data_IF_130596465646
#
_entry.id   IF_130596465646
#
_cell.length_a   1.000
_cell.length_b   1.000
_cell.length_c   1.000
_cell.angle_alpha   90.00
_cell.angle_beta   90.00
_cell.angle_gamma   90.00
#
_symmetry.space_group_name_H-M   'P 1'
#
loop_
_entity.id
_entity.type
_entity.pdbx_description
1 polymer ?
#
# COMPACT_ATOMS: atom_id res chain seq x y z
N UNK A 1 -34.35 -19.28 -21.89
CA UNK A 1 -32.93 -18.58 -21.33
C UNK A 1 -33.05 -16.93 -21.13
N UNK A 2 -33.45 -16.29 -19.83
CA UNK A 2 -33.00 -14.87 -19.92
C UNK A 2 -32.07 -14.02 -20.53
N UNK A 3 -31.95 -12.98 -20.98
CA UNK A 3 -30.63 -12.57 -20.88
C UNK A 3 -30.14 -12.20 -19.48
N UNK A 4 -29.00 -11.98 -18.83
CA UNK A 4 -28.98 -11.80 -17.65
C UNK A 4 -28.60 -9.63 -18.10
N UNK A 5 -29.14 -8.93 -17.35
CA UNK A 5 -28.54 -7.72 -17.32
C UNK A 5 -27.58 -7.52 -16.64
N UNK A 6 -26.25 -6.18 -17.47
CA UNK A 6 -25.06 -6.48 -16.93
C UNK A 6 -25.52 -5.21 -15.54
N UNK A 7 -24.71 -5.50 -14.56
CA UNK A 7 -24.56 -4.71 -13.37
C UNK A 7 -23.68 -3.39 -13.26
N UNK A 8 -23.90 -2.31 -13.40
CA UNK A 8 -23.66 -1.05 -13.39
C UNK A 8 -22.72 -0.97 -12.45
N UNK A 9 -21.35 -1.30 -12.65
CA UNK A 9 -20.11 -0.45 -11.76
C UNK A 9 -19.51 0.48 -11.31
N UNK A 10 -20.89 1.45 -11.72
CA UNK A 10 -19.95 3.23 -12.26
C UNK A 10 -19.71 3.92 -10.49
N UNK A 11 -20.63 3.59 -9.61
CA UNK A 11 -20.79 4.92 -8.95
C UNK A 11 -19.83 4.31 -7.37
N UNK A 12 -19.77 2.67 -6.94
CA UNK A 12 -18.60 2.23 -6.36
C UNK A 12 -17.69 2.98 -6.17
N UNK A 13 -16.73 3.04 -7.72
CA UNK A 13 -15.27 2.90 -8.11
C UNK A 13 -14.84 4.49 -8.39
N UNK A 14 -16.07 5.23 -8.47
CA UNK A 14 -16.09 6.89 -8.12
C UNK A 14 -16.22 7.86 -7.04
N UNK A 15 -16.60 6.60 -6.00
CA UNK A 15 -16.49 7.28 -4.60
C UNK A 15 -15.41 6.70 -3.95
N UNK A 16 -15.18 5.37 -4.25
CA UNK A 16 -13.33 5.30 -3.78
C UNK A 16 -12.01 6.11 -4.30
N UNK A 17 -12.67 6.48 -5.03
CA UNK A 17 -11.35 7.28 -5.81
C UNK A 17 -11.61 8.53 -5.51
N UNK A 18 -12.78 9.17 -5.28
CA UNK A 18 -12.83 10.50 -4.30
C UNK A 18 -12.36 10.17 -2.69
N UNK A 19 -12.66 9.15 -2.20
CA UNK A 19 -11.94 9.19 -0.74
C UNK A 19 -10.51 8.84 -0.88
N UNK A 20 -9.88 8.50 -2.06
CA UNK A 20 -8.39 7.75 -2.00
C UNK A 20 -7.43 9.56 -1.98
N UNK A 21 -8.15 10.68 -2.82
CA UNK A 21 -7.61 11.98 -3.23
C UNK A 21 -7.55 12.62 -1.77
N UNK A 22 -9.04 12.60 -1.03
CA UNK A 22 -8.92 13.49 0.26
C UNK A 22 -8.17 12.97 1.42
N UNK A 23 -7.39 11.73 1.15
CA UNK A 23 -6.93 10.98 2.36
C UNK A 23 -4.85 11.21 1.78
N UNK A 24 -4.83 11.60 0.39
CA UNK A 24 -3.83 11.73 0.13
C UNK A 24 -2.51 10.71 -0.51
N UNK A 25 -3.97 9.48 -0.51
CA UNK A 25 -3.27 8.37 -1.27
C UNK A 25 -3.07 8.00 -2.53
N UNK A 26 -3.92 9.09 -3.74
CA UNK A 26 -4.11 8.74 -5.03
C UNK A 26 -2.41 9.38 -6.02
N UNK A 27 -1.96 10.26 -5.03
CA UNK A 27 -0.92 10.71 -5.70
C UNK A 27 0.18 9.56 -5.81
N UNK A 28 0.74 8.56 -4.91
CA UNK A 28 1.23 7.37 -4.38
C UNK A 28 0.97 6.56 -4.80
N UNK A 29 -0.20 6.19 -5.32
CA UNK A 29 -0.96 4.99 -6.03
C UNK A 29 -0.38 4.95 -7.70
N UNK A 30 -0.64 6.63 -7.60
CA UNK A 30 -0.11 6.55 -9.05
C UNK A 30 1.31 6.68 -9.63
N UNK A 31 1.89 6.81 -8.69
CA UNK A 31 3.35 7.05 -8.67
C UNK A 31 4.23 5.74 -8.23
N UNK A 32 3.61 4.47 -7.51
CA UNK A 32 3.58 2.94 -7.64
C UNK A 32 3.34 2.47 -9.03
N UNK A 33 2.35 2.99 -9.90
CA UNK A 33 2.33 2.33 -10.90
C UNK A 33 3.81 2.40 -11.81
N UNK A 34 3.85 4.04 -11.90
CA UNK A 34 4.96 4.19 -12.61
C UNK A 34 6.27 3.56 -11.96
N UNK A 35 6.48 3.29 -11.12
CA UNK A 35 7.61 2.35 -10.26
C UNK A 35 7.63 0.84 -10.75
N UNK A 36 6.50 0.45 -10.83
CA UNK A 36 6.83 -0.96 -10.55
C UNK A 36 6.31 -0.92 -12.33
N UNK A 37 6.34 -0.11 -13.36
CA UNK A 37 6.37 -0.60 -14.84
C UNK A 37 7.37 0.50 -15.82
N UNK A 38 7.75 1.37 -14.94
CA UNK A 38 8.49 2.57 -15.37
C UNK A 38 10.12 1.95 -15.60
N UNK A 39 10.75 1.18 -15.14
CA UNK A 39 12.17 0.57 -14.87
C UNK A 39 12.47 -0.12 -15.88
N UNK A 40 12.13 0.10 -17.10
CA UNK A 40 13.22 -1.22 -18.17
C UNK A 40 14.44 -1.63 -17.65
N UNK A 41 15.38 -2.38 -18.51
CA UNK A 41 16.34 -2.47 -17.62
C UNK A 41 17.96 -1.44 -17.74
N UNK A 42 17.72 -0.35 -17.78
CA UNK A 42 18.65 1.02 -17.52
C UNK A 42 18.35 1.60 -16.04
N UNK A 43 19.25 0.97 -15.31
CA UNK A 43 19.57 1.81 -13.54
C UNK A 43 19.69 3.44 -13.62
N UNK A 44 19.59 3.92 -14.76
CA UNK A 44 19.95 5.22 -14.93
C UNK A 44 18.19 5.60 -15.15
N UNK A 45 17.57 5.17 -15.54
CA UNK A 45 16.20 5.00 -15.91
C UNK A 45 15.91 6.53 -14.83
N UNK A 46 15.20 7.91 -14.78
CA UNK A 46 14.51 8.84 -13.81
C UNK A 46 13.96 8.10 -13.16
N UNK A 47 14.02 7.62 -12.15
CA UNK A 47 13.16 6.95 -10.91
C UNK A 47 12.71 8.45 -10.41
N UNK A 48 10.99 7.99 -10.38
CA UNK A 48 10.07 8.82 -10.42
C UNK A 48 9.84 9.27 -8.47
N UNK A 49 10.22 10.18 -8.03
CA UNK A 49 10.84 10.48 -6.82
C UNK A 49 9.23 10.33 -6.38
N UNK A 50 9.12 9.72 -4.75
CA UNK A 50 7.73 9.59 -4.07
C UNK A 50 7.54 10.96 -3.59
N UNK A 51 6.11 11.15 -4.11
CA UNK A 51 5.55 12.17 -4.26
C UNK A 51 5.28 12.58 -2.08
N UNK A 52 5.40 13.75 -2.05
CA UNK A 52 5.49 14.49 -0.67
C UNK A 52 3.60 14.11 -0.36
N UNK A 53 3.35 13.66 0.50
CA UNK A 53 1.96 13.66 1.31
C UNK A 53 1.31 15.11 1.21
N UNK A 54 0.46 15.27 0.75
CA UNK A 54 -0.19 16.83 1.11
C UNK A 54 -0.46 16.67 2.64
N UNK A 55 0.02 18.41 3.05
CA UNK A 55 -0.46 18.43 4.91
C UNK A 55 -1.71 17.96 5.15
N UNK A 56 -2.06 17.16 6.68
CA UNK A 56 -3.39 17.37 6.87
C UNK A 56 -4.10 15.84 6.36
N UNK A 57 -3.57 14.97 5.69
CA UNK A 57 -3.76 13.83 4.93
C UNK A 57 -3.72 12.52 5.80
N UNK A 58 -4.44 11.38 5.67
CA UNK A 58 -3.95 10.61 6.42
C UNK A 58 -2.77 9.89 6.55
N UNK A 59 -2.26 9.84 4.94
CA UNK A 59 -1.07 9.43 4.81
C UNK A 59 -0.07 10.16 5.52
N UNK A 60 -0.02 11.79 5.30
CA UNK A 60 0.60 12.55 5.74
C UNK A 60 1.08 12.20 7.31
N UNK A 61 -0.48 11.70 7.98
CA UNK A 61 0.13 11.63 9.40
C UNK A 61 0.46 10.10 9.86
N UNK A 62 0.28 9.33 8.90
CA UNK A 62 0.98 7.91 8.87
C UNK A 62 2.44 8.29 8.84
N UNK A 63 2.84 8.97 7.96
CA UNK A 63 4.46 9.40 7.88
C UNK A 63 4.85 9.76 9.35
N UNK A 64 4.38 10.86 9.84
CA UNK A 64 4.70 11.65 10.89
C UNK A 64 4.41 10.93 11.88
N UNK A 65 3.54 10.45 12.22
CA UNK A 65 3.39 9.34 13.37
C UNK A 65 4.30 8.46 13.53
N UNK A 66 5.29 7.31 12.59
CA UNK A 66 6.30 6.70 12.55
C UNK A 66 7.13 6.72 12.36
N UNK A 67 7.57 8.18 11.54
CA UNK A 67 8.88 8.88 10.87
C UNK A 67 9.41 8.28 9.76
N UNK A 68 8.20 7.61 8.99
CA UNK A 68 8.33 6.45 7.43
C UNK A 68 9.50 7.91 6.86
N UNK A 69 10.63 7.20 6.19
CA UNK A 69 11.34 7.55 5.11
C UNK A 69 10.50 7.54 3.81
N UNK A 70 11.05 8.36 2.76
CA UNK A 70 10.40 8.30 1.24
C UNK A 70 10.11 6.74 0.92
N UNK A 71 11.15 5.85 1.03
CA UNK A 71 11.29 4.48 0.41
C UNK A 71 10.30 3.28 1.50
N UNK A 72 9.67 3.51 2.67
CA UNK A 72 9.05 3.28 3.47
C UNK A 72 7.73 3.50 3.12
N UNK A 73 7.46 5.07 2.60
CA UNK A 73 6.07 5.44 1.80
C UNK A 73 6.00 4.71 0.98
N UNK A 74 6.82 5.01 -0.02
CA UNK A 74 6.64 4.14 -1.50
C UNK A 74 6.02 2.37 -1.32
N UNK A 75 6.76 1.83 -0.26
CA UNK A 75 6.70 0.44 0.15
C UNK A 75 5.16 0.08 0.29
N UNK A 76 4.58 0.88 1.50
CA UNK A 76 3.24 1.47 2.08
C UNK A 76 2.00 1.24 0.61
N UNK A 77 2.80 2.43 -0.33
CA UNK A 77 1.93 2.86 -1.34
C UNK A 77 1.58 1.66 -2.50
N UNK A 78 3.34 0.67 -2.19
CA UNK A 78 3.03 -0.36 -3.49
C UNK A 78 1.94 -1.45 -3.24
N UNK A 79 2.05 -2.05 -1.30
CA UNK A 79 1.16 -2.73 -0.97
C UNK A 79 -0.10 -2.79 -1.16
N UNK A 80 -0.39 -0.92 -0.42
CA UNK A 80 -1.87 -0.86 -0.84
C UNK A 80 -2.23 -1.23 -2.53
N UNK A 81 -1.14 -0.44 -3.31
CA UNK A 81 -2.13 -0.68 -4.75
C UNK A 81 -1.93 -2.16 -5.63
N UNK A 82 -1.73 -2.97 -4.51
CA UNK A 82 -1.87 -4.52 -4.80
C UNK A 82 -3.54 -4.87 -4.73
N UNK A 83 -4.05 -3.92 -3.17
CA UNK A 83 -5.10 -4.28 -3.20
C UNK A 83 -6.05 -3.70 -3.97
N UNK A 84 -5.44 -2.49 -4.23
CA UNK A 84 -6.71 -1.17 -4.68
C UNK A 84 -6.80 -0.71 -5.62
N UNK A 85 -5.67 -1.34 -6.63
CA UNK A 85 -5.22 -0.66 -8.07
C UNK A 85 -5.85 -2.21 -9.04
N UNK A 86 -6.78 -1.86 -9.87
CA UNK A 86 -7.05 -3.09 -10.49
C UNK A 86 -5.74 -3.86 -11.31
N UNK A 87 -5.22 -4.60 -11.49
CA UNK A 87 -4.12 -5.18 -12.83
C UNK A 87 -2.85 -4.61 -11.86
N UNK A 88 -2.88 -4.45 -10.53
CA UNK A 88 -1.27 -3.66 -10.26
C UNK A 88 -0.69 -5.24 -9.64
N UNK A 89 -1.10 -5.85 -8.96
CA UNK A 89 -0.69 -7.61 -9.04
C UNK A 89 0.23 -8.40 -10.29
N UNK A 90 -0.96 -7.70 -11.61
CA UNK A 90 -0.63 -9.04 -12.60
C UNK A 90 0.89 -8.10 -13.26
N UNK A 91 0.93 -6.49 -12.93
CA UNK A 91 2.09 -5.61 -13.16
C UNK A 91 3.39 -6.54 -12.22
N UNK A 92 3.10 -6.39 -11.16
CA UNK A 92 4.29 -6.89 -9.93
C UNK A 92 4.70 -8.08 -10.31
N UNK A 93 4.02 -9.18 -11.12
CA UNK A 93 4.64 -10.52 -11.74
C UNK A 93 5.45 -10.02 -13.10
N UNK A 94 4.62 -9.29 -14.15
CA UNK A 94 5.72 -9.11 -15.17
C UNK A 94 6.95 -8.76 -14.68
N UNK A 95 6.84 -7.44 -13.65
CA UNK A 95 8.06 -7.01 -13.35
C UNK A 95 9.31 -7.67 -12.61
N UNK A 96 8.55 -8.94 -12.36
CA UNK A 96 9.53 -9.70 -11.67
C UNK A 96 10.24 -11.11 -12.68
N UNK A 97 9.36 -11.17 -14.07
CA UNK A 97 9.68 -11.84 -15.11
C UNK A 97 9.68 -13.35 -14.96
N UNK A 98 10.11 -14.64 -15.56
CA UNK A 98 9.23 -15.26 -15.53
C UNK A 98 9.21 -15.83 -14.02
N UNK A 99 8.03 -16.59 -13.76
CA UNK A 99 7.82 -17.32 -12.98
C UNK A 99 7.67 -16.19 -11.64
N UNK A 100 7.04 -14.99 -12.06
CA UNK A 100 7.00 -13.69 -11.04
C UNK A 100 5.76 -13.83 -10.68
N UNK A 101 5.31 -13.55 -9.48
CA UNK A 101 3.70 -13.66 -8.40
C UNK A 101 2.93 -12.27 -8.71
N UNK A 102 1.80 -12.85 -8.30
CA UNK A 102 1.24 -11.23 -8.56
C UNK A 102 1.26 -10.38 -7.71
N UNK A 103 2.01 -10.33 -6.56
CA UNK A 103 2.14 -9.91 -4.97
C UNK A 103 3.53 -8.97 -5.49
N UNK A 104 3.43 -7.93 -4.20
CA UNK A 104 4.36 -6.88 -4.25
C UNK A 104 5.67 -7.71 -3.21
N UNK A 105 7.14 -7.49 -3.63
CA UNK A 105 8.16 -8.62 -3.02
C UNK A 105 9.06 -7.29 -2.66
N UNK A 106 9.31 -7.63 -0.97
CA UNK A 106 10.99 -7.24 -0.98
C UNK A 106 11.77 -6.94 -2.23
N UNK A 107 11.86 -8.13 -2.92
CA UNK A 107 13.26 -7.89 -3.88
C UNK A 107 12.78 -6.92 -5.10
N UNK A 108 11.49 -7.16 -5.35
CA UNK A 108 10.89 -6.30 -6.06
C UNK A 108 10.92 -4.57 -5.49
N UNK A 109 10.79 -4.36 -3.88
CA UNK A 109 10.69 -3.13 -3.52
C UNK A 109 12.16 -2.36 -3.68
N UNK A 110 13.42 -3.19 -3.97
CA UNK A 110 14.85 -2.81 -3.82
C UNK A 110 14.79 -2.70 -5.37
N UNK A 111 14.65 -3.65 -5.86
CA UNK A 111 14.58 -3.59 -7.51
C UNK A 111 14.10 -2.41 -8.33
N UNK A 112 13.18 -1.49 -7.83
CA UNK A 112 12.17 -0.70 -8.79
C UNK A 112 11.78 0.84 -7.74
N UNK A 113 11.73 0.63 -6.59
CA UNK A 113 11.71 2.05 -5.94
C UNK A 113 12.81 2.67 -5.69
N UNK A 114 12.58 3.99 -5.47
CA UNK A 114 13.28 5.11 -5.34
C UNK A 114 13.71 5.06 -3.82
N UNK A 115 15.25 5.04 -3.63
CA UNK A 115 15.95 5.26 -2.47
C UNK A 115 15.76 4.14 -1.65
N UNK A 116 16.16 2.48 -2.35
CA UNK A 116 16.39 1.10 -1.82
C UNK A 116 16.89 1.22 -0.64
N UNK A 117 16.37 0.85 0.46
CA UNK A 117 17.42 0.26 1.82
C UNK A 117 16.59 -0.72 2.43
N UNK A 118 17.12 -1.86 2.18
CA UNK A 118 16.85 -3.55 2.94
C UNK A 118 16.87 -3.07 4.58
N UNK A 119 17.39 -2.49 4.96
CA UNK A 119 16.83 -1.80 6.50
C UNK A 119 16.03 -1.96 6.94
N UNK A 120 14.84 -1.02 6.28
CA UNK A 120 13.44 -0.53 5.94
C UNK A 120 12.61 -1.60 6.21
N UNK A 121 13.21 -3.08 5.70
CA UNK A 121 12.17 -4.19 5.48
C UNK A 121 12.69 -5.06 6.75
N UNK A 122 13.77 -5.15 7.28
CA UNK A 122 13.81 -5.86 8.47
C UNK A 122 12.94 -6.26 9.31
N UNK A 123 12.88 -7.11 10.36
CA UNK A 123 11.77 -7.52 11.47
C UNK A 123 11.33 -6.63 12.38
N UNK A 124 12.64 -5.73 13.06
CA UNK A 124 12.19 -4.67 13.93
C UNK A 124 12.81 -3.43 13.41
N UNK A 125 12.48 -3.42 11.88
CA UNK A 125 12.17 -1.67 11.74
C UNK A 125 10.79 -1.25 11.29
N UNK A 126 11.37 0.10 11.69
CA UNK A 126 9.38 0.65 11.45
C UNK A 126 8.07 -0.44 11.37
N UNK A 127 8.52 -0.07 9.63
CA UNK A 127 7.21 -1.32 8.69
C UNK A 127 6.72 -2.56 9.69
N UNK A 128 7.56 -3.28 10.05
CA UNK A 128 7.17 -4.26 10.63
C UNK A 128 6.93 -4.39 12.68
N UNK A 129 7.84 -3.35 12.84
CA UNK A 129 7.48 -3.45 14.17
C UNK A 129 6.29 -3.15 14.60
N UNK A 130 6.16 -2.21 14.03
CA UNK A 130 4.77 -1.49 14.10
C UNK A 130 3.46 -2.36 13.48
N UNK A 131 3.74 -3.48 12.67
CA UNK A 131 2.40 -3.74 11.79
C UNK A 131 2.44 -3.33 10.68
N UNK A 132 2.99 -2.34 10.19
CA UNK A 132 2.24 -1.54 9.51
C UNK A 132 2.35 -2.22 7.94
N UNK A 133 3.25 -3.36 7.77
CA UNK A 133 3.38 -4.50 6.79
C UNK A 133 3.60 -5.03 7.44
N UNK A 134 3.00 -6.43 6.55
CA UNK A 134 3.52 -7.79 7.03
C UNK A 134 3.98 -8.53 5.62
N UNK A 135 5.41 -9.60 6.43
CA UNK A 135 5.85 -10.47 5.31
C UNK A 135 5.26 -11.62 5.51
N UNK A 136 4.56 -12.44 4.47
CA UNK A 136 3.74 -13.54 4.08
C UNK A 136 5.25 -14.52 4.51
N UNK A 137 4.86 -15.78 4.91
CA UNK A 137 5.66 -17.20 4.83
C UNK A 137 6.44 -17.65 3.80
N UNK A 138 7.33 -18.20 3.28
CA UNK A 138 8.16 -18.51 2.14
C UNK A 138 9.46 -18.51 2.29
N UNK A 139 10.43 -19.88 1.57
CA UNK A 139 11.53 -19.96 1.32
C UNK A 139 12.79 -18.59 1.35
N UNK A 140 12.35 -18.28 0.23
CA UNK A 140 13.23 -17.07 0.02
C UNK A 140 12.82 -15.52 0.31
N UNK A 141 13.18 -14.85 1.04
CA UNK A 141 12.88 -13.52 1.56
C UNK A 141 12.86 -12.38 0.40
N UNK A 142 13.32 -12.29 -0.46
CA UNK A 142 13.23 -11.25 -1.52
C UNK A 142 11.87 -11.71 -2.21
N UNK A 143 11.47 -12.76 -2.17
CA UNK A 143 10.40 -13.84 -3.05
C UNK A 143 8.87 -13.24 -2.29
N UNK A 144 9.05 -13.21 -0.99
CA UNK A 144 7.95 -13.66 0.07
C UNK A 144 7.32 -12.25 -0.40
N UNK A 145 5.70 -12.28 0.06
CA UNK A 145 4.66 -11.58 -0.11
C UNK A 145 4.97 -10.16 1.00
N UNK A 146 4.84 -8.87 0.47
CA UNK A 146 4.82 -8.16 1.24
C UNK A 146 3.18 -7.46 1.31
N UNK A 147 2.45 -7.46 2.50
CA UNK A 147 1.10 -7.71 2.90
C UNK A 147 0.78 -6.46 3.82
N UNK A 148 -0.16 -5.74 3.26
CA UNK A 148 -0.44 -4.37 3.61
C UNK A 148 -1.57 -5.00 4.69
N UNK A 149 -1.32 -4.71 6.44
CA UNK A 149 -2.99 -5.64 7.59
C UNK A 149 -4.24 -4.74 6.77
N UNK A 150 -5.33 -5.36 7.29
CA UNK A 150 -6.39 -5.27 6.61
C UNK A 150 -6.89 -3.21 7.90
N UNK A 151 -6.32 -3.03 8.82
CA UNK A 151 -6.57 -1.81 9.59
C UNK A 151 -5.90 -0.74 8.85
N UNK A 152 -4.73 -0.67 8.57
CA UNK A 152 -4.07 -0.59 7.79
C UNK A 152 -4.65 0.03 6.48
N UNK A 153 -5.02 -0.86 5.60
CA UNK A 153 -5.90 -0.47 4.75
C UNK A 153 -7.01 0.24 4.85
N UNK A 154 -7.64 0.06 5.57
CA UNK A 154 -8.69 1.23 5.82
C UNK A 154 -8.53 2.30 6.78
N UNK A 155 -7.89 2.49 7.52
CA UNK A 155 -7.08 3.33 7.51
C UNK A 155 -6.77 4.50 7.00
N UNK A 156 -5.90 3.69 5.71
CA UNK A 156 -5.43 4.58 4.78
C UNK A 156 -6.94 5.19 4.03
N UNK A 157 -7.85 4.47 3.78
CA UNK A 157 -9.09 4.80 3.07
C UNK A 157 -10.18 5.82 4.09
N UNK A 158 -9.45 6.36 4.82
CA UNK A 158 -10.46 6.75 6.04
C UNK A 158 -11.31 6.18 6.54
N UNK A 159 -11.29 4.87 6.82
CA UNK A 159 -12.44 4.08 7.69
C UNK A 159 -11.54 3.97 9.17
N UNK A 160 -12.58 4.22 9.86
CA UNK A 160 -12.05 3.36 11.60
C UNK A 160 -12.24 2.10 11.30
N UNK A 161 -11.05 1.26 11.58
CA UNK A 161 -11.43 0.02 11.48
C UNK A 161 -10.71 -0.41 12.81
N UNK A 162 -11.26 -0.78 13.58
CA UNK A 162 -10.46 -1.71 14.45
C UNK A 162 -10.34 -2.94 14.77
N UNK A 163 -9.24 -3.34 14.80
CA UNK A 163 -8.50 -4.79 14.72
C UNK A 163 -9.36 -5.63 15.39
N UNK A 164 -10.03 -6.62 14.06
CA UNK A 164 -10.94 -7.52 14.50
C UNK A 164 -10.22 -8.22 16.14
N UNK A 165 -8.75 -8.90 16.33
CA UNK A 165 -8.43 -9.32 17.75
C UNK A 165 -8.69 -8.73 18.56
N UNK A 166 -8.53 -6.95 18.69
CA UNK A 166 -8.85 -6.74 19.59
C UNK A 166 -10.37 -5.57 20.07
N UNK A 167 -11.38 -6.27 18.64
CA UNK A 167 -12.58 -6.03 18.73
C UNK A 167 -13.78 -6.47 19.70
N UNK A 168 -12.89 -7.83 20.06
CA UNK A 168 -13.64 -9.01 21.57
C UNK A 168 -12.93 -8.63 22.24
N UNK A 169 -12.11 -7.60 22.26
CA UNK A 169 -11.80 -7.42 23.94
C UNK A 169 -11.85 -6.17 24.62
N UNK A 170 -11.95 -5.20 23.38
CA UNK A 170 -11.68 -4.09 23.98
C UNK A 170 -13.17 -3.45 23.45
N UNK A 171 -13.89 -2.51 24.48
CA UNK A 171 -15.27 -1.75 24.77
C UNK A 171 -14.73 -0.07 24.14
N UNK A 172 -15.66 0.20 23.22
CA UNK A 172 -15.16 1.70 22.55
C UNK A 172 -15.76 2.46 23.71
N UNK A 173 -15.44 2.80 24.37
CA UNK A 173 -15.90 3.75 25.64
C UNK A 173 -15.95 4.78 24.85
N UNK A 174 -17.06 5.67 24.74
CA UNK A 174 -17.22 6.73 23.87
C UNK A 174 -16.77 7.99 24.45
N UNK A 175 -16.05 8.62 23.77
CA UNK A 175 -15.27 10.02 23.91
C UNK A 175 -16.18 10.83 23.97
N UNK A 176 -16.29 11.26 25.72
CA UNK A 176 -17.25 12.49 26.37
C UNK A 176 -16.36 13.79 25.51
N UNK A 177 -17.02 14.09 24.44
CA UNK A 177 -16.52 14.88 23.62
C UNK A 177 -17.75 16.50 23.51
N UNK A 178 -18.14 16.99 24.36
CA UNK A 178 -18.91 18.19 24.40
C UNK A 178 -19.82 18.37 25.79
N UNK A 179 -18.78 19.56 25.98
CA UNK A 179 -19.05 20.48 27.12
C UNK A 179 -18.67 21.72 26.02
#
# INVERSE_FOLDING_TARGET
MKPVKPVKPVKAVKAVNADRAAHGLAPLLAAARTWIEGAGDDPDALTVPVPEPARGTLVARLRDRFGLSPFELAVVACAAAVELVPGFGARCAQAQGAGGTATFTPGLAIARLPGPDWSALQPDATLRRWRLLQCAPGDVYAGRSLVLPEAVLHFLLGRAAMDERLASRLRVVGTAGEL
#
